data_IF_925190965716
#
_entry.id   IF_925190965716
#
_cell.length_a   1.000
_cell.length_b   1.000
_cell.length_c   1.000
_cell.angle_alpha   90.00
_cell.angle_beta   90.00
_cell.angle_gamma   90.00
#
_symmetry.space_group_name_H-M   'P 1'
#
loop_
_entity.id
_entity.type
_entity.pdbx_description
1 polymer ?
#
# COMPACT_ATOMS: atom_id res chain seq x y z
N UNK A 1 16.33 1.45 -2.87
CA UNK A 1 16.63 -0.26 -2.48
C UNK A 1 18.13 -0.47 -3.57
N UNK A 2 18.05 -0.17 -4.16
CA UNK A 2 19.44 -0.89 -5.55
C UNK A 2 20.77 -0.22 -4.97
N UNK A 3 20.71 0.67 -4.49
CA UNK A 3 21.90 1.72 -3.77
C UNK A 3 22.81 0.76 -2.25
N UNK A 4 22.21 0.33 -1.45
CA UNK A 4 22.40 -0.29 -0.43
C UNK A 4 22.94 -1.70 -0.73
N UNK A 5 22.69 -2.38 -1.31
CA UNK A 5 22.77 -3.49 -1.75
C UNK A 5 24.34 -3.87 -2.54
N UNK A 6 24.57 -2.67 -3.64
CA UNK A 6 25.84 -2.56 -3.64
C UNK A 6 27.23 -2.49 -2.64
N UNK A 7 26.68 -1.06 -2.09
CA UNK A 7 27.51 -0.74 -1.02
C UNK A 7 28.15 -1.82 0.34
N UNK A 8 27.11 -2.68 0.46
CA UNK A 8 26.98 -4.20 1.09
C UNK A 8 28.31 -5.15 0.69
N UNK A 9 27.89 -5.15 -0.74
CA UNK A 9 28.66 -6.10 -1.33
C UNK A 9 29.92 -6.02 -1.21
N UNK A 10 30.13 -4.63 -1.68
CA UNK A 10 31.44 -4.14 -1.83
C UNK A 10 32.17 -4.41 -0.51
N UNK A 11 32.06 -3.95 0.63
CA UNK A 11 32.47 -4.24 1.67
C UNK A 11 32.39 -5.44 2.17
N UNK A 12 31.28 -6.22 2.10
CA UNK A 12 31.85 -8.18 2.17
C UNK A 12 33.16 -8.06 1.41
N UNK A 13 33.27 -7.82 0.07
CA UNK A 13 34.09 -8.14 -0.52
C UNK A 13 35.69 -7.33 -0.63
N UNK A 14 35.70 -6.22 0.16
CA UNK A 14 37.02 -5.69 -0.04
C UNK A 14 37.54 -5.49 1.75
N UNK A 15 36.90 -6.03 2.75
CA UNK A 15 37.35 -6.26 4.05
C UNK A 15 37.94 -7.78 4.01
N UNK A 16 37.72 -8.62 3.73
CA UNK A 16 38.58 -10.26 3.54
C UNK A 16 39.69 -9.88 2.77
N UNK A 17 39.45 -9.44 1.43
CA UNK A 17 41.17 -9.06 0.66
C UNK A 17 41.99 -8.61 1.09
N UNK A 18 41.52 -7.76 2.06
CA UNK A 18 42.67 -6.14 2.89
C UNK A 18 43.41 -7.13 3.61
N UNK A 19 42.50 -7.67 5.11
CA UNK A 19 43.02 -8.03 6.00
C UNK A 19 43.47 -9.32 6.26
N UNK A 20 43.13 -10.39 5.42
CA UNK A 20 43.23 -11.61 5.65
C UNK A 20 44.82 -12.38 5.42
N UNK A 21 45.38 -11.15 4.02
CA UNK A 21 46.45 -11.71 4.33
C UNK A 21 47.55 -11.24 5.33
N UNK A 22 47.10 -9.89 6.04
CA UNK A 22 47.67 -9.86 7.63
C UNK A 22 47.40 -10.72 8.49
N UNK A 23 46.19 -11.42 9.01
CA UNK A 23 46.26 -12.19 9.94
C UNK A 23 44.90 -13.22 9.46
N UNK A 24 45.67 -14.80 9.01
CA UNK A 24 44.69 -15.32 8.48
C UNK A 24 43.22 -15.81 9.49
N UNK A 25 43.64 -15.53 11.09
CA UNK A 25 42.31 -15.58 12.35
C UNK A 25 41.65 -14.59 12.20
N UNK A 26 41.72 -13.81 11.63
CA UNK A 26 40.55 -12.36 11.41
C UNK A 26 39.97 -13.06 10.25
N UNK A 27 39.62 -13.75 9.62
CA UNK A 27 38.65 -14.18 8.53
C UNK A 27 37.48 -14.78 9.33
N UNK A 28 37.62 -15.55 10.21
CA UNK A 28 36.52 -15.88 10.99
C UNK A 28 35.58 -14.61 11.62
N UNK A 29 36.70 -13.62 12.37
CA UNK A 29 35.77 -12.67 12.73
C UNK A 29 35.01 -11.86 12.04
N UNK A 30 35.76 -11.44 11.06
CA UNK A 30 34.98 -10.17 9.76
C UNK A 30 33.63 -11.47 9.33
N UNK A 31 33.82 -12.76 9.26
CA UNK A 31 32.50 -12.91 8.01
C UNK A 31 31.52 -13.02 8.72
N UNK A 32 31.96 -13.48 10.69
CA UNK A 32 30.87 -13.86 12.16
C UNK A 32 30.29 -12.15 12.16
N UNK A 33 31.31 -10.99 11.62
CA UNK A 33 30.63 -9.81 12.04
C UNK A 33 29.52 -9.12 11.07
N UNK A 34 30.24 -9.70 9.37
CA UNK A 34 29.70 -9.20 8.65
C UNK A 34 27.49 -10.25 8.12
N UNK A 35 28.01 -11.47 8.88
CA UNK A 35 26.69 -12.23 8.78
C UNK A 35 25.65 -11.68 10.06
N UNK A 36 26.47 -11.14 10.97
CA UNK A 36 25.45 -9.91 12.05
C UNK A 36 25.14 -8.76 11.57
N UNK A 37 25.74 -8.20 10.91
CA UNK A 37 25.31 -6.85 10.59
C UNK A 37 24.05 -7.33 9.50
N UNK A 38 24.26 -8.09 8.77
CA UNK A 38 23.17 -8.41 7.39
C UNK A 38 21.80 -8.80 8.26
N UNK A 39 21.99 -9.65 9.56
CA UNK A 39 20.89 -10.06 10.13
C UNK A 39 20.44 -8.57 10.46
N UNK A 40 20.77 -7.80 11.42
CA UNK A 40 20.28 -6.56 11.94
C UNK A 40 20.06 -5.71 10.79
N UNK A 41 20.03 -5.54 9.49
CA UNK A 41 19.64 -5.09 8.27
C UNK A 41 18.13 -5.91 8.18
N UNK A 42 18.21 -6.90 7.86
CA UNK A 42 17.05 -8.03 7.93
C UNK A 42 16.12 -7.61 8.92
N UNK A 43 16.25 -7.45 10.08
CA UNK A 43 15.66 -7.27 11.35
C UNK A 43 14.87 -5.62 11.27
N UNK A 44 15.65 -4.83 10.97
CA UNK A 44 15.16 -4.03 10.85
C UNK A 44 14.83 -3.61 9.95
N UNK A 45 14.70 -3.75 8.62
CA UNK A 45 13.89 -3.57 7.24
C UNK A 45 12.09 -4.05 7.27
N UNK A 46 12.54 -5.39 8.41
CA UNK A 46 10.61 -6.19 8.26
C UNK A 46 10.39 -5.31 9.33
N UNK A 47 10.98 -4.68 10.64
CA UNK A 47 10.49 -3.28 11.35
C UNK A 47 9.61 -2.44 10.95
N UNK A 48 10.74 -1.74 9.99
CA UNK A 48 10.05 -0.52 8.82
C UNK A 48 9.02 -0.95 8.15
N UNK A 49 9.07 -1.87 7.60
CA UNK A 49 7.96 -2.44 6.50
C UNK A 49 6.73 -2.75 7.28
N UNK A 50 6.73 -3.32 8.60
CA UNK A 50 5.32 -3.67 9.34
C UNK A 50 5.14 -2.27 9.79
N UNK A 51 6.21 -1.38 10.10
CA UNK A 51 5.48 0.10 10.62
C UNK A 51 5.13 1.29 9.50
N UNK A 52 5.78 0.85 8.14
CA UNK A 52 4.62 1.19 7.25
C UNK A 52 3.62 1.19 6.70
N UNK A 53 3.05 -0.35 6.80
CA UNK A 53 2.10 -0.92 6.63
C UNK A 53 0.94 -0.81 7.68
N UNK A 54 1.63 -0.90 8.87
CA UNK A 54 0.30 -0.27 9.93
C UNK A 54 0.20 1.48 10.19
N UNK A 55 1.01 1.99 9.56
CA UNK A 55 0.58 3.38 9.52
C UNK A 55 -0.20 3.72 8.09
N UNK A 56 -0.27 2.84 7.23
CA UNK A 56 -1.32 2.86 6.13
C UNK A 56 -2.36 2.34 6.07
N UNK A 57 -2.39 0.69 6.99
CA UNK A 57 -3.53 0.03 7.02
C UNK A 57 -5.23 1.08 7.25
N UNK A 58 -4.94 1.90 7.58
CA UNK A 58 -6.58 3.02 7.87
C UNK A 58 -6.86 3.77 6.06
N UNK A 59 -5.65 3.88 5.91
CA UNK A 59 -5.79 4.20 4.38
C UNK A 59 -6.45 3.75 3.17
N UNK A 60 -5.45 2.34 3.06
CA UNK A 60 -5.67 1.29 2.48
C UNK A 60 -7.44 1.12 2.79
N UNK A 61 -8.04 0.60 4.26
CA UNK A 61 -9.06 0.18 4.28
C UNK A 61 -10.29 1.13 3.75
N UNK A 62 -10.29 2.39 3.83
CA UNK A 62 -10.48 4.01 3.78
C UNK A 62 -10.86 3.16 2.17
N UNK A 63 -9.84 2.92 1.24
CA UNK A 63 -9.85 3.23 0.04
C UNK A 63 -10.73 1.39 -0.38
N UNK A 64 -10.28 0.66 0.34
CA UNK A 64 -10.81 -0.61 -0.23
C UNK A 64 -12.79 -0.43 -0.06
N UNK A 65 -13.07 -0.04 1.25
CA UNK A 65 -14.63 0.17 1.73
C UNK A 65 -14.97 0.87 0.44
N UNK A 66 -14.15 2.12 0.31
CA UNK A 66 -14.59 3.07 -0.95
C UNK A 66 -14.98 2.17 -2.03
N UNK A 67 -14.19 1.13 -2.39
CA UNK A 67 -13.94 0.30 -3.72
C UNK A 67 -14.89 -0.47 -3.87
N UNK A 68 -15.61 -1.08 -2.64
CA UNK A 68 -16.73 -1.77 -1.89
C UNK A 68 -17.59 -1.70 -2.44
N UNK A 69 -17.81 -0.17 -2.09
CA UNK A 69 -19.03 0.22 -2.01
C UNK A 69 -19.35 0.83 -3.54
N UNK A 70 -18.83 1.43 -4.27
CA UNK A 70 -18.90 1.97 -5.62
C UNK A 70 -18.62 0.75 -6.68
N UNK A 71 -18.41 -0.20 -6.17
CA UNK A 71 -18.28 -1.16 -7.29
C UNK A 71 -18.29 -2.41 -6.85
N UNK A 72 -19.92 -2.97 -5.67
CA UNK A 72 -19.59 -4.17 -5.10
C UNK A 72 -19.76 -5.22 -5.59
N UNK A 73 -19.43 -6.03 -5.62
CA UNK A 73 -18.54 -7.41 -6.88
C UNK A 73 -17.43 -7.05 -7.68
N UNK A 74 -17.12 -6.04 -7.81
CA UNK A 74 -16.05 -6.00 -9.01
C UNK A 74 -17.20 -5.38 -10.29
N UNK A 75 -18.39 -5.03 -9.83
CA UNK A 75 -19.60 -4.82 -10.60
C UNK A 75 -20.15 -3.53 -10.34
N UNK A 76 -20.82 -2.64 -11.43
CA UNK A 76 -21.11 -1.65 -11.31
C UNK A 76 -22.67 -1.56 -9.97
N UNK A 77 -22.55 -0.05 -9.33
CA UNK A 77 -23.71 0.07 -7.82
C UNK A 77 -25.18 -0.04 -8.44
N UNK A 78 -25.32 0.24 -10.02
CA UNK A 78 -26.60 0.61 -10.04
C UNK A 78 -27.12 -1.24 -10.73
N UNK A 79 -26.45 -2.20 -10.99
CA UNK A 79 -26.85 -3.55 -10.97
C UNK A 79 -27.00 -4.45 -9.70
N UNK A 80 -26.40 -3.54 -8.94
CA UNK A 80 -26.44 -4.62 -7.14
C UNK A 80 -27.34 -4.02 -6.14
N UNK A 81 -27.18 -2.68 -6.26
CA UNK A 81 -27.88 -1.91 -5.48
C UNK A 81 -29.23 -1.48 -5.47
N UNK A 82 -30.16 -1.40 -4.98
CA UNK A 82 -31.45 -0.86 -5.02
C UNK A 82 -31.49 0.77 -4.34
N UNK A 83 -32.22 1.39 -5.39
CA UNK A 83 -32.42 3.12 -4.89
C UNK A 83 -33.33 3.13 -3.41
N UNK A 84 -33.64 2.21 -3.23
CA UNK A 84 -34.69 2.57 -2.18
C UNK A 84 -34.07 3.21 -0.58
N UNK A 85 -32.94 2.64 0.00
CA UNK A 85 -32.10 3.64 0.81
C UNK A 85 -31.96 5.01 0.42
N UNK A 86 -31.92 5.37 -0.83
CA UNK A 86 -31.19 6.38 -1.39
C UNK A 86 -32.17 7.28 -0.76
N UNK A 87 -33.49 6.43 -1.36
CA UNK A 87 -34.82 7.50 -1.33
C UNK A 87 -35.60 7.72 0.40
N UNK A 88 -34.84 6.65 1.16
CA UNK A 88 -34.91 6.94 2.53
C UNK A 88 -34.41 7.18 2.93
N UNK A 89 -33.09 8.05 2.60
CA UNK A 89 -32.33 9.03 3.43
C UNK A 89 -32.34 10.89 2.83
N UNK A 90 -33.10 10.85 1.54
CA UNK A 90 -32.75 11.73 1.05
C UNK A 90 -34.47 12.28 0.08
N UNK A 91 -35.33 10.96 -0.12
CA UNK A 91 -36.78 11.67 -0.21
C UNK A 91 -36.51 12.04 -1.82
N UNK A 92 -37.63 12.45 -2.08
CA UNK A 92 -37.90 12.99 -3.63
C UNK A 92 -36.67 13.16 -3.94
N UNK A 93 -36.02 14.76 -3.40
CA UNK A 93 -34.81 15.52 -4.14
C UNK A 93 -33.99 13.88 -4.66
N UNK A 94 -33.98 13.34 -4.35
CA UNK A 94 -32.74 11.73 -5.24
C UNK A 94 -33.54 11.42 -6.27
N UNK A 95 -34.74 11.74 -7.06
CA UNK A 95 -34.85 11.40 -8.34
C UNK A 95 -34.92 12.72 -8.81
N UNK A 96 -34.73 13.19 -8.11
CA UNK A 96 -34.91 15.04 -9.09
C UNK A 96 -33.16 15.13 -9.52
N UNK A 97 -32.02 14.78 -8.61
CA UNK A 97 -31.05 14.95 -8.39
C UNK A 97 -30.46 13.53 -9.67
N UNK A 98 -30.88 12.64 -9.86
CA UNK A 98 -30.71 11.96 -10.72
C UNK A 98 -31.36 12.36 -12.41
N UNK A 99 -32.65 12.66 -12.36
CA UNK A 99 -32.91 13.16 -13.49
C UNK A 99 -31.98 14.12 -14.24
N UNK A 100 -32.03 15.15 -13.14
CA UNK A 100 -31.24 16.77 -13.88
C UNK A 100 -29.19 16.68 -14.01
N UNK A 101 -29.15 15.34 -13.63
CA UNK A 101 -27.62 14.87 -13.70
C UNK A 101 -27.45 13.64 -14.56
N UNK A 102 -28.37 12.98 -14.87
CA UNK A 102 -28.38 11.49 -15.98
C UNK A 102 -27.96 11.78 -17.69
N UNK A 103 -27.21 11.54 -18.09
CA UNK A 103 -26.79 11.60 -19.39
C UNK A 103 -26.82 10.89 -20.16
N UNK A 104 -27.95 10.20 -20.51
CA UNK A 104 -28.47 8.79 -21.54
C UNK A 104 -27.18 8.59 -22.39
N UNK A 105 -26.58 9.43 -22.62
CA UNK A 105 -25.49 9.25 -24.11
C UNK A 105 -24.04 9.33 -23.56
N UNK A 106 -23.70 9.64 -22.18
CA UNK A 106 -22.80 10.00 -21.56
C UNK A 106 -21.65 8.85 -21.64
N UNK A 107 -20.31 8.61 -21.67
CA UNK A 107 -19.42 7.56 -21.54
C UNK A 107 -19.12 8.12 -20.11
N UNK A 108 -19.05 8.88 -19.36
CA UNK A 108 -18.59 9.03 -17.92
C UNK A 108 -19.48 8.47 -16.81
N UNK A 109 -18.46 8.26 -15.60
CA UNK A 109 -19.63 8.22 -14.22
C UNK A 109 -20.24 8.94 -13.90
N UNK A 110 -21.15 9.21 -13.22
CA UNK A 110 -22.62 10.24 -12.54
C UNK A 110 -21.61 9.96 -11.05
N UNK A 111 -21.43 10.99 -10.10
CA UNK A 111 -21.43 10.93 -8.90
C UNK A 111 -22.21 11.80 -8.40
N UNK A 112 -23.29 11.59 -7.78
CA UNK A 112 -24.00 12.58 -6.61
C UNK A 112 -23.34 11.97 -5.23
N UNK A 113 -22.79 13.44 -4.55
CA UNK A 113 -22.61 13.71 -3.46
C UNK A 113 -23.50 14.17 -2.53
N UNK A 114 -23.79 13.69 -1.64
CA UNK A 114 -24.60 14.18 -0.49
C UNK A 114 -23.46 14.20 0.86
N UNK A 115 -24.59 15.24 1.53
CA UNK A 115 -23.86 15.80 2.81
C UNK A 115 -24.45 14.89 3.70
N UNK A 116 -24.36 14.00 4.47
CA UNK A 116 -24.53 13.52 6.16
C UNK A 116 -24.83 14.50 6.59
N UNK A 117 -26.35 14.88 7.23
CA UNK A 117 -26.18 15.69 8.07
C UNK A 117 -26.35 14.88 9.41
#
# INVERSE_FOLDING_TARGET
MLTNTHRERNIARVLPQKYVPLDKNLNGSISAVLTKVHTQFDILDKKINRAIKKALDIQVDRIRRFKEHAFPNDSLQERYETFLPYYLNYGQSFFEDLYQHTDPFGKQFLVLEYKKQ
#
